data_IF_848828212257
#
_entry.id   IF_848828212257
#
_cell.length_a   1.000
_cell.length_b   1.000
_cell.length_c   1.000
_cell.angle_alpha   90.00
_cell.angle_beta   90.00
_cell.angle_gamma   90.00
#
_symmetry.space_group_name_H-M   'P 1'
#
loop_
_entity.id
_entity.type
_entity.pdbx_description
1 polymer ?
#
# COMPACT_ATOMS: atom_id res chain seq x y z
N UNK A 1 -18.57 -8.98 -2.40
CA UNK A 1 -16.94 -9.37 -2.70
C UNK A 1 -16.17 -8.34 -2.02
N UNK A 2 -15.25 -9.42 -1.13
CA UNK A 2 -14.13 -8.66 -0.08
C UNK A 2 -13.26 -7.72 -0.73
N UNK A 3 -13.24 -6.44 -0.69
CA UNK A 3 -11.99 -5.64 -1.02
C UNK A 3 -10.79 -6.15 -1.03
N UNK A 4 -10.17 -6.67 -0.32
CA UNK A 4 -9.10 -7.45 -0.07
C UNK A 4 -8.59 -8.61 -0.98
N UNK A 5 -9.86 -9.48 -0.84
CA UNK A 5 -9.47 -10.58 -1.82
C UNK A 5 -9.51 -10.10 -3.47
N UNK A 6 -10.40 -9.07 -3.94
CA UNK A 6 -9.92 -8.43 -5.33
C UNK A 6 -8.41 -7.71 -5.10
N UNK A 7 -8.16 -6.80 -4.20
CA UNK A 7 -6.92 -6.13 -3.77
C UNK A 7 -6.16 -7.51 -4.34
N UNK A 8 -5.88 -8.89 -3.50
CA UNK A 8 -5.13 -9.77 -3.66
C UNK A 8 -4.92 -10.45 -4.88
N UNK A 9 -6.30 -10.62 -5.78
CA UNK A 9 -6.77 -10.88 -7.28
C UNK A 9 -5.52 -9.81 -8.41
N UNK A 10 -5.74 -8.72 -8.28
CA UNK A 10 -5.11 -7.63 -8.89
C UNK A 10 -3.62 -8.03 -8.75
N UNK A 11 -2.82 -8.29 -7.32
CA UNK A 11 -1.82 -8.45 -7.22
C UNK A 11 -1.35 -9.48 -7.87
N UNK A 12 -1.84 -10.71 -7.41
CA UNK A 12 -1.70 -11.84 -8.19
C UNK A 12 -1.27 -11.93 -9.68
N UNK A 13 -2.26 -11.05 -10.54
CA UNK A 13 -2.09 -11.01 -11.92
C UNK A 13 -1.28 -9.77 -12.22
N UNK A 14 -0.55 -9.28 -11.32
CA UNK A 14 0.63 -7.99 -11.71
C UNK A 14 1.87 -8.83 -11.64
N UNK A 15 2.16 -9.99 -11.03
CA UNK A 15 3.38 -10.52 -10.98
C UNK A 15 4.55 -9.85 -10.13
N UNK A 16 3.85 -8.84 -9.06
CA UNK A 16 4.29 -7.88 -8.08
C UNK A 16 3.93 -8.10 -6.53
N UNK A 17 4.31 -8.21 -5.44
CA UNK A 17 3.63 -7.82 -4.49
C UNK A 17 4.17 -6.72 -3.81
N UNK A 18 4.94 -5.69 -4.41
CA UNK A 18 5.60 -4.04 -4.27
C UNK A 18 4.37 -3.46 -4.83
N UNK A 19 4.03 -2.44 -3.89
CA UNK A 19 2.29 -1.31 -4.36
C UNK A 19 2.61 -0.10 -3.72
N UNK A 20 2.00 0.70 -4.84
CA UNK A 20 2.20 1.69 -4.51
C UNK A 20 0.31 2.40 -3.95
N UNK A 21 0.37 3.08 -3.04
CA UNK A 21 -0.91 2.94 -2.49
C UNK A 21 -1.16 4.65 -1.94
N UNK A 22 -2.34 4.98 -3.01
CA UNK A 22 -2.41 6.55 -2.53
C UNK A 22 -4.00 6.88 -1.47
N UNK A 23 -3.89 7.12 -0.72
CA UNK A 23 -4.40 8.17 0.24
C UNK A 23 -5.04 9.63 -0.04
N UNK A 24 -5.92 10.27 0.41
CA UNK A 24 -6.00 11.63 0.54
C UNK A 24 -4.96 12.44 1.09
N UNK A 25 -4.16 11.79 1.83
CA UNK A 25 -3.10 12.57 2.51
C UNK A 25 -1.49 11.97 1.96
N UNK A 26 -1.73 10.23 1.89
CA UNK A 26 -0.43 10.22 2.12
C UNK A 26 0.12 9.05 0.56
N UNK A 27 0.88 9.43 0.07
CA UNK A 27 1.79 8.28 -1.01
C UNK A 27 2.29 7.20 -0.09
N UNK A 28 1.86 5.96 -0.32
CA UNK A 28 2.56 4.96 0.91
C UNK A 28 3.37 3.70 -0.33
N UNK A 29 4.33 3.83 -0.50
CA UNK A 29 5.01 2.36 -1.63
C UNK A 29 5.82 1.60 -0.05
N UNK A 30 4.99 0.04 -0.84
CA UNK A 30 5.78 -1.02 0.29
C UNK A 30 5.53 -2.58 -0.44
N UNK A 31 5.81 -3.92 0.64
CA UNK A 31 5.51 -4.69 0.01
C UNK A 31 4.65 -5.21 0.58
N UNK A 32 3.42 -6.25 0.02
CA UNK A 32 2.18 -6.62 0.71
C UNK A 32 2.84 -7.95 1.05
N UNK A 33 2.91 -8.18 2.30
CA UNK A 33 3.04 -9.38 3.40
C UNK A 33 1.66 -10.15 4.26
N UNK A 34 1.66 -11.14 3.73
CA UNK A 34 0.44 -11.91 4.22
C UNK A 34 0.96 -12.59 5.46
N UNK A 35 0.01 -11.82 6.68
CA UNK A 35 0.43 -12.54 7.79
C UNK A 35 -1.58 -13.35 8.40
N UNK A 36 -1.19 -14.55 8.67
CA UNK A 36 -2.29 -15.35 8.94
C UNK A 36 -3.24 -14.32 10.10
N UNK A 37 -2.74 -14.40 11.32
CA UNK A 37 -2.79 -13.57 12.52
C UNK A 37 -3.36 -12.63 12.91
N UNK A 38 -2.31 -11.51 11.77
CA UNK A 38 -2.71 -10.14 11.77
C UNK A 38 -3.98 -9.27 10.95
N UNK A 39 -4.49 -10.30 10.07
CA UNK A 39 -5.24 -9.72 8.51
C UNK A 39 -7.00 -9.19 9.67
N UNK A 40 -6.51 -7.88 10.26
CA UNK A 40 -8.13 -7.07 10.33
C UNK A 40 -8.82 -7.26 8.80
N UNK A 41 -10.25 -7.26 8.80
CA UNK A 41 -10.68 -6.93 8.02
C UNK A 41 -10.55 -5.32 7.17
N UNK A 42 -10.69 -5.53 5.66
CA UNK A 42 -10.31 -4.52 4.76
C UNK A 42 -9.13 -4.11 5.02
N UNK A 43 -8.09 -4.16 5.81
CA UNK A 43 -6.20 -4.20 5.66
C UNK A 43 -5.16 -4.50 5.29
N UNK A 44 -4.56 -4.33 4.45
CA UNK A 44 -3.83 -4.66 3.65
C UNK A 44 -2.57 -4.21 4.91
N UNK A 45 -1.02 -5.07 4.78
CA UNK A 45 -0.10 -5.32 5.52
C UNK A 45 1.28 -5.26 4.83
N UNK A 46 2.05 -3.64 5.19
CA UNK A 46 2.94 -4.03 4.12
C UNK A 46 4.04 -3.75 4.72
N UNK A 47 5.44 -4.34 4.23
CA UNK A 47 6.23 -4.03 5.15
C UNK A 47 7.54 -3.47 4.07
N UNK A 48 8.52 -3.30 4.63
CA UNK A 48 9.51 -2.21 3.49
C UNK A 48 8.81 -0.81 3.33
N UNK A 49 8.27 -0.40 4.29
CA UNK A 49 7.08 0.95 3.86
C UNK A 49 7.99 1.99 3.97
N UNK A 50 7.75 2.88 2.38
CA UNK A 50 8.01 4.63 2.34
C UNK A 50 6.46 4.80 2.62
N UNK A 51 6.76 6.28 3.26
CA UNK A 51 5.28 6.88 3.18
C UNK A 51 5.78 8.60 3.16
N UNK A 52 5.12 8.98 2.26
CA UNK A 52 5.10 10.45 1.91
C UNK A 52 3.70 11.32 2.23
N UNK A 53 3.82 12.64 2.57
CA UNK A 53 2.43 13.44 2.36
C UNK A 53 2.07 13.51 0.80
N UNK A 54 1.27 12.90 0.13
CA UNK A 54 0.60 13.82 -0.79
C UNK A 54 1.60 14.95 -1.57
N UNK A 55 1.38 16.15 -0.62
CA UNK A 55 1.61 17.37 -0.52
C UNK A 55 3.21 17.63 -1.11
N UNK A 56 4.21 16.41 -0.47
CA UNK A 56 5.72 16.64 -0.91
C UNK A 56 5.66 15.96 -1.84
N UNK A 57 4.68 15.21 -2.77
CA UNK A 57 5.02 14.26 -3.80
C UNK A 57 5.41 15.14 -4.97
N UNK A 58 6.76 15.49 -5.48
CA UNK A 58 6.95 16.32 -7.16
C UNK A 58 7.57 15.09 -8.01
N UNK A 59 6.01 14.67 -8.90
CA UNK A 59 6.23 13.81 -9.93
C UNK A 59 6.24 12.78 -9.32
N UNK A 60 7.25 11.59 -9.26
CA UNK A 60 7.06 9.92 -8.99
C UNK A 60 8.21 10.48 -7.60
N UNK A 61 8.52 11.02 -7.27
CA UNK A 61 9.24 11.17 -5.97
C UNK A 61 8.81 11.93 -4.53
N UNK A 62 9.64 11.41 -3.97
CA UNK A 62 9.20 12.31 -2.45
C UNK A 62 10.19 13.11 -1.72
N UNK A 63 9.62 14.31 -1.96
CA UNK A 63 10.94 15.05 -1.17
C UNK A 63 11.39 15.01 0.37
N UNK A 64 10.18 14.38 0.87
CA UNK A 64 10.27 14.49 2.79
C UNK A 64 9.90 12.39 2.98
N UNK A 65 10.52 11.49 2.42
CA UNK A 65 9.71 10.19 2.76
C UNK A 65 9.90 9.93 4.71
N UNK A 66 8.85 8.92 5.55
CA UNK A 66 9.53 8.26 6.35
C UNK A 66 9.42 6.66 5.97
N UNK A 67 10.70 5.97 6.60
CA UNK A 67 10.76 4.66 6.55
C UNK A 67 10.06 4.03 7.61
N UNK A 68 9.20 2.47 7.47
CA UNK A 68 8.70 1.93 8.40
C UNK A 68 8.87 0.15 8.26
N UNK A 69 9.10 -0.08 8.90
CA UNK A 69 9.65 -1.73 8.66
C UNK A 69 8.00 -2.32 8.44
N UNK A 70 6.77 -1.98 9.40
CA UNK A 70 5.72 -2.47 8.74
C UNK A 70 4.87 -1.25 9.28
N UNK A 71 3.47 -1.39 8.19
CA UNK A 71 2.43 -1.00 8.23
C UNK A 71 0.74 -1.92 7.99
N UNK A 72 -0.24 -1.13 8.66
CA UNK A 72 -1.41 -2.05 8.74
C UNK A 72 -2.40 -0.98 8.08
N UNK A 73 -2.31 -0.90 6.85
CA UNK A 73 -3.58 0.08 5.76
C UNK A 73 -4.75 -0.57 5.73
N UNK A 74 -5.66 0.15 6.16
CA UNK A 74 -7.25 0.18 5.40
C UNK A 74 -7.64 0.82 4.19
N UNK A 75 -7.90 -0.36 3.61
CA UNK A 75 -8.64 0.11 2.33
C UNK A 75 -9.50 0.53 2.15
N UNK A 76 -10.58 1.11 2.72
CA UNK A 76 -11.35 2.08 2.99
C UNK A 76 -10.55 3.66 2.64
N UNK A 77 -9.50 3.72 3.24
CA UNK A 77 -9.08 4.80 3.01
C UNK A 77 -8.01 5.08 1.86
N UNK A 78 -7.88 3.94 0.74
CA UNK A 78 -7.14 4.36 -0.41
C UNK A 78 -7.81 4.42 -1.23
N UNK A 79 -7.46 5.75 -2.07
CA UNK A 79 -8.57 6.02 -3.15
C UNK A 79 -7.55 5.62 -4.58
N UNK A 80 -6.53 5.31 -4.55
CA UNK A 80 -6.30 4.35 -5.72
C UNK A 80 -5.06 4.05 -5.37
N UNK A 81 -4.56 2.78 -6.46
CA UNK A 81 -3.31 2.23 -6.10
C UNK A 81 -2.55 1.65 -7.39
N UNK A 82 -1.47 0.82 -7.44
CA UNK A 82 -0.82 0.34 -8.70
C UNK A 82 0.82 -0.76 -8.24
N UNK A 83 0.25 -1.97 -8.77
CA UNK A 83 1.28 -2.64 -7.79
C UNK A 83 2.51 -2.26 -9.14
N UNK A 84 3.55 -2.10 -8.62
CA UNK A 84 5.23 -1.90 -9.14
C UNK A 84 5.50 -2.71 -9.34
N UNK A 85 6.74 -2.91 -10.42
CA UNK A 85 7.49 -3.98 -11.41
C UNK A 85 9.19 -3.84 -10.65
#
# INVERSE_FOLDING_TARGET
MNKIENFKKIMKKSETNRVLLLTNHYQIIGDVYECSDCNKENCVNLTNVKLCNVEDVFGCECEYESNYDWLHINLDKVVAFSFLK
#
